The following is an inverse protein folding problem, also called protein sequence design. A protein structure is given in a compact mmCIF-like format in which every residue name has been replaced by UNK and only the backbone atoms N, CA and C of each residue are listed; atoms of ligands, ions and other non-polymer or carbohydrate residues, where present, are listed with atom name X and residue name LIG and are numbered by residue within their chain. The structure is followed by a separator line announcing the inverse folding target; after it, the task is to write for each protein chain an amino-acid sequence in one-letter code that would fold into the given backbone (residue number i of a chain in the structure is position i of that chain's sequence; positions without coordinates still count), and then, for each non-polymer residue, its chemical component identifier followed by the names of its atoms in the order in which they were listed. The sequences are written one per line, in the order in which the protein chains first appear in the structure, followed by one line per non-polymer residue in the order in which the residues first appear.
data_IF_767653647350
#
_entry.id   IF_767653647350
#
_cell.length_a   1.000
_cell.length_b   1.000
_cell.length_c   1.000
_cell.angle_alpha   90.00
_cell.angle_beta   90.00
_cell.angle_gamma   90.00
#
_symmetry.space_group_name_H-M   'P 1'
#
loop_
_entity.id
_entity.type
_entity.pdbx_description
1 polymer ?
#
# COMPACT_ATOMS: atom_id res chain seq x y z
N UNK A 1 -1.43 -13.47 24.93
CA UNK A 1 -0.08 -13.39 24.20
C UNK A 1 -0.04 -13.87 22.48
N UNK A 2 -0.94 -15.33 23.03
CA UNK A 2 -1.40 -16.34 21.85
C UNK A 2 -2.01 -15.79 20.40
N UNK A 3 -3.00 -14.53 20.91
CA UNK A 3 -3.73 -14.23 19.87
C UNK A 3 -3.07 -13.04 19.29
N UNK A 4 -1.90 -12.00 19.69
CA UNK A 4 -1.21 -11.52 19.33
C UNK A 4 -0.09 -11.75 18.81
N UNK A 5 0.52 -13.21 18.77
CA UNK A 5 1.61 -14.01 18.10
C UNK A 5 0.39 -14.55 16.87
N UNK A 6 -0.60 -14.62 16.88
CA UNK A 6 -1.48 -14.83 15.29
C UNK A 6 -1.47 -14.14 14.31
N UNK A 7 -2.23 -13.02 14.86
CA UNK A 7 -2.27 -11.79 14.19
C UNK A 7 -0.85 -11.05 13.16
N UNK A 8 -0.07 -11.31 14.18
CA UNK A 8 1.42 -10.92 13.93
C UNK A 8 1.75 -11.90 12.65
N UNK A 9 1.87 -13.19 12.93
CA UNK A 9 1.71 -13.34 11.92
C UNK A 9 0.88 -14.00 10.58
N UNK A 10 -0.47 -13.63 10.51
CA UNK A 10 -1.12 -13.02 9.55
C UNK A 10 -0.54 -12.05 8.63
N UNK A 11 -0.12 -11.30 9.58
CA UNK A 11 0.71 -9.67 8.93
C UNK A 11 1.76 -9.65 8.43
N UNK A 12 2.59 -10.76 9.05
CA UNK A 12 4.27 -10.87 8.81
C UNK A 12 4.20 -10.85 6.88
N UNK A 13 2.93 -11.23 6.01
CA UNK A 13 2.95 -11.68 4.83
C UNK A 13 2.52 -10.22 3.73
N UNK A 14 1.92 -9.10 4.51
CA UNK A 14 1.55 -8.25 4.35
C UNK A 14 2.45 -6.85 3.19
N UNK A 15 2.95 -6.55 3.75
CA UNK A 15 4.40 -5.89 2.99
C UNK A 15 4.73 -6.78 1.83
N UNK A 16 4.96 -8.44 1.33
CA UNK A 16 5.67 -9.06 0.74
C UNK A 16 4.21 -8.65 -0.71
N UNK A 17 2.96 -9.34 -0.07
CA UNK A 17 1.82 -9.23 -1.30
C UNK A 17 1.86 -7.73 -1.28
N UNK A 18 1.60 -6.42 -0.85
CA UNK A 18 1.33 -5.68 -1.19
C UNK A 18 2.41 -4.62 -1.79
N UNK A 19 3.82 -5.17 -1.61
CA UNK A 19 4.48 -4.67 -2.92
C UNK A 19 4.43 -5.20 -4.20
N UNK A 20 4.33 -6.75 -4.07
CA UNK A 20 4.43 -7.47 -5.45
C UNK A 20 3.28 -6.31 -6.71
N UNK A 21 1.84 -6.60 -5.67
CA UNK A 21 0.67 -6.24 -6.16
C UNK A 21 0.89 -4.56 -6.80
N UNK A 22 1.15 -3.64 -5.61
CA UNK A 22 1.31 -2.14 -6.11
C UNK A 22 2.58 -1.89 -7.09
N UNK A 23 3.62 -3.10 -7.35
CA UNK A 23 4.74 -2.55 -8.09
C UNK A 23 4.41 -2.66 -9.43
N UNK A 24 3.55 -3.53 -9.82
CA UNK A 24 3.23 -3.69 -11.04
C UNK A 24 2.05 -2.70 -11.50
N UNK A 25 0.98 -2.03 -10.68
CA UNK A 25 0.13 -1.16 -11.05
C UNK A 25 0.85 0.62 -11.05
N UNK A 26 2.14 0.04 -10.05
CA UNK A 26 2.82 1.54 -10.62
C UNK A 26 3.58 1.39 -12.12
N UNK A 27 4.01 0.54 -12.52
CA UNK A 27 4.85 0.10 -14.14
C UNK A 27 3.41 0.54 -14.90
N UNK A 28 2.56 -0.08 -14.52
CA UNK A 28 1.07 0.39 -15.54
C UNK A 28 1.19 1.70 -15.64
N UNK A 29 0.59 2.86 -14.04
CA UNK A 29 0.62 4.23 -14.16
C UNK A 29 1.46 4.97 -14.90
N UNK A 30 2.50 4.71 -14.50
CA UNK A 30 3.85 5.39 -15.70
C UNK A 30 3.75 5.34 -16.59
N UNK A 31 3.23 4.14 -17.51
CA UNK A 31 3.13 3.81 -19.12
C UNK A 31 1.87 4.65 -19.47
N UNK A 32 1.02 4.54 -18.35
CA UNK A 32 -0.40 5.45 -18.95
C UNK A 32 -0.25 6.68 -18.44
N UNK A 33 0.58 7.19 -17.88
CA UNK A 33 0.81 8.48 -17.96
C UNK A 33 1.62 9.14 -18.75
N UNK A 34 2.39 8.29 -19.70
CA UNK A 34 3.40 8.43 -20.77
C UNK A 34 2.25 8.49 -21.87
N UNK A 35 1.57 7.82 -21.93
CA UNK A 35 0.54 7.23 -23.44
C UNK A 35 -0.70 8.60 -23.29
N UNK A 36 -0.96 9.02 -22.22
CA UNK A 36 -2.08 9.90 -22.24
C UNK A 36 -1.87 11.36 -22.12
N UNK A 37 -2.67 12.29 -22.77
CA UNK A 37 -2.68 13.61 -22.94
C UNK A 37 -3.35 14.36 -22.53
N UNK A 38 -3.04 15.30 -21.70
CA UNK A 38 -3.84 16.50 -21.28
C UNK A 38 -3.39 18.08 -21.91
N UNK A 39 -4.27 18.99 -22.27
CA UNK A 39 -3.78 19.79 -23.12
C UNK A 39 -2.93 19.58 -24.03
N UNK A 40 -2.34 18.67 -24.66
CA UNK A 40 -1.16 18.67 -25.35
C UNK A 40 -0.37 18.17 -25.10
N UNK A 41 -0.16 18.09 -23.95
CA UNK A 41 0.87 17.59 -23.48
C UNK A 41 1.29 16.29 -22.78
N UNK A 42 1.69 14.94 -22.45
CA UNK A 42 2.05 13.94 -21.63
C UNK A 42 1.33 13.93 -20.17
N UNK A 43 1.04 13.63 -19.57
CA UNK A 43 0.67 13.15 -17.93
C UNK A 43 1.63 13.21 -17.46
N UNK A 44 2.44 12.55 -18.17
CA UNK A 44 4.16 12.50 -17.49
C UNK A 44 4.89 13.64 -16.96
N UNK A 45 4.76 14.60 -18.39
CA UNK A 45 4.88 16.13 -18.43
C UNK A 45 4.57 17.23 -16.69
N UNK A 46 3.80 16.70 -16.32
CA UNK A 46 2.54 17.23 -15.19
C UNK A 46 3.22 17.28 -13.82
N UNK A 47 4.18 18.04 -13.39
CA UNK A 47 4.97 18.09 -12.02
C UNK A 47 4.09 17.35 -11.11
N UNK A 48 2.56 17.75 -10.79
CA UNK A 48 2.51 16.95 -9.62
C UNK A 48 2.08 15.32 -9.79
N UNK A 49 1.95 15.01 -11.26
CA UNK A 49 1.56 13.41 -11.00
C UNK A 49 2.99 12.66 -10.79
N UNK A 50 4.39 13.75 -11.57
CA UNK A 50 5.81 13.35 -11.39
C UNK A 50 5.70 12.97 -9.86
N UNK A 51 5.15 13.77 -9.29
CA UNK A 51 6.13 13.90 -7.95
C UNK A 51 5.31 12.91 -7.22
N UNK A 52 3.97 12.40 -7.33
CA UNK A 52 2.71 11.52 -7.03
C UNK A 52 3.43 10.38 -7.16
N UNK A 53 3.93 9.96 -8.71
CA UNK A 53 4.55 8.38 -8.71
C UNK A 53 5.96 8.74 -8.76
N UNK A 54 6.55 9.30 -7.86
CA UNK A 54 7.76 9.28 -7.27
C UNK A 54 7.34 9.16 -5.94
N UNK A 55 6.90 9.51 -5.31
CA UNK A 55 6.37 8.99 -3.75
C UNK A 55 5.60 7.39 -3.70
N UNK A 56 5.18 7.25 -4.71
CA UNK A 56 4.55 5.71 -4.69
C UNK A 56 5.50 4.74 -4.39
N UNK A 57 6.73 5.77 -5.93
CA UNK A 57 8.29 4.56 -5.85
C UNK A 57 8.80 4.27 -4.60
N UNK A 58 8.75 5.74 -3.96
CA UNK A 58 9.61 5.46 -2.47
C UNK A 58 8.81 4.92 -1.60
N UNK A 59 7.64 4.42 -1.63
CA UNK A 59 6.88 4.03 -0.43
C UNK A 59 6.82 2.45 -0.64
N UNK A 60 6.73 2.15 -2.21
CA UNK A 60 7.06 0.79 -2.80
C UNK A 60 8.68 0.24 -2.19
N UNK A 61 9.54 0.88 -2.13
CA UNK A 61 10.90 0.89 -2.01
C UNK A 61 11.04 0.50 0.00
N UNK A 62 9.93 0.95 0.87
CA UNK A 62 10.05 1.40 2.15
C UNK A 62 9.78 -0.41 2.47
N UNK A 63 8.21 -0.98 1.60
CA UNK A 63 7.52 -1.92 1.46
C UNK A 63 8.61 -3.16 1.72
N UNK A 64 9.03 -2.52 0.40
CA UNK A 64 10.26 -3.72 0.27
C UNK A 64 11.26 -4.25 0.98
N UNK A 65 11.82 -3.31 1.90
CA UNK A 65 12.41 -3.24 2.74
C UNK A 65 12.18 -4.13 3.84
N UNK A 66 10.74 -3.64 4.62
CA UNK A 66 9.77 -3.75 5.41
C UNK A 66 9.78 -5.49 5.30
N UNK A 67 9.51 -5.79 4.00
CA UNK A 67 9.20 -7.41 3.43
C UNK A 67 10.95 -8.23 4.40
N UNK A 68 11.94 -7.66 3.39
CA UNK A 68 13.32 -8.05 3.93
C UNK A 68 13.55 -8.35 4.79
N UNK A 69 13.37 -7.38 5.98
CA UNK A 69 13.27 -7.20 7.43
C UNK A 69 12.67 -8.35 8.15
N UNK A 70 11.50 -8.53 8.17
CA UNK A 70 10.44 -9.08 8.50
C UNK A 70 11.02 -11.27 8.67
N UNK A 71 11.46 -11.05 7.02
CA UNK A 71 12.35 -12.21 6.60
C UNK A 71 12.85 -12.71 7.62
N UNK A 72 14.53 -11.47 7.57
CA UNK A 72 15.34 -11.42 8.24
C UNK A 72 15.35 -11.94 9.35
N UNK A 73 14.52 -11.41 10.82
CA UNK A 73 14.35 -11.42 11.88
C UNK A 73 13.65 -12.84 12.12
N UNK A 74 12.55 -12.99 11.20
CA UNK A 74 11.88 -14.65 11.38
C UNK A 74 13.54 -15.73 11.30
N UNK A 75 14.54 -15.23 10.24
CA UNK A 75 14.84 -16.42 9.82
C UNK A 75 15.59 -16.69 11.07
N UNK A 76 16.26 -15.39 11.64
CA UNK A 76 16.89 -15.34 13.14
C UNK A 76 16.07 -15.68 14.62
N UNK A 77 15.02 -16.68 13.93
CA UNK A 77 14.14 -17.10 15.22
C UNK A 77 13.47 -16.38 15.96
N UNK A 78 13.52 -15.13 15.63
CA UNK A 78 12.71 -13.96 16.34
C UNK A 78 10.84 -13.77 15.95
N UNK A 79 10.39 -13.32 16.62
CA UNK A 79 8.64 -13.20 16.42
C UNK A 79 8.70 -11.56 15.94
N UNK A 80 8.29 -10.98 14.82
CA UNK A 80 8.43 -9.54 14.84
C UNK A 80 6.97 -9.35 15.07
N UNK A 81 7.19 -8.53 16.17
CA UNK A 81 5.41 -8.35 16.94
C UNK A 81 4.93 -6.68 16.66
N UNK A 82 5.76 -5.63 17.00
CA UNK A 82 5.38 -4.18 16.31
C UNK A 82 5.80 -3.86 14.96
N UNK A 83 6.62 -4.56 14.26
CA UNK A 83 7.09 -4.65 13.16
C UNK A 83 6.20 -4.89 12.40
N UNK A 84 5.72 -6.18 12.31
CA UNK A 84 4.62 -6.50 11.82
C UNK A 84 2.94 -5.51 11.72
N UNK A 85 3.08 -4.77 12.69
CA UNK A 85 1.97 -3.66 13.29
C UNK A 85 2.71 -2.21 12.34
N UNK A 86 3.42 -1.96 12.51
CA UNK A 86 4.34 -1.04 11.19
C UNK A 86 4.26 -1.15 9.89
N UNK A 87 4.68 -2.78 9.43
CA UNK A 87 4.30 -2.73 7.95
C UNK A 87 2.53 -3.31 7.46
N UNK A 88 1.76 -3.23 8.28
CA UNK A 88 0.32 -3.06 7.88
C UNK A 88 -0.05 -1.44 7.55
N UNK A 89 0.31 -0.80 8.41
CA UNK A 89 0.08 0.63 8.61
C UNK A 89 0.59 1.14 7.61
N UNK A 90 1.77 0.76 6.78
CA UNK A 90 2.05 1.20 5.97
C UNK A 90 1.86 0.41 4.55
N UNK A 91 1.24 -0.79 4.74
CA UNK A 91 0.48 -1.36 3.51
C UNK A 91 -0.81 -0.33 3.40
N UNK A 92 -1.64 -0.15 4.35
CA UNK A 92 -2.85 0.54 3.93
C UNK A 92 -2.34 1.56 3.48
N UNK A 93 -1.74 2.41 3.48
CA UNK A 93 -1.10 3.95 2.89
C UNK A 93 -0.45 3.12 1.75
N UNK A 94 -0.31 2.41 1.47
CA UNK A 94 0.14 2.33 -0.29
C UNK A 94 -0.32 2.25 -0.91
N UNK A 95 -1.81 0.96 -0.07
CA UNK A 95 -3.19 1.32 -0.90
C UNK A 95 -3.95 2.14 -1.10
N UNK A 96 -3.98 3.28 -0.15
CA UNK A 96 -4.88 4.02 -0.20
C UNK A 96 -4.18 5.02 -1.43
N UNK A 97 -2.99 5.45 -1.15
CA UNK A 97 -1.90 6.64 -2.29
C UNK A 97 -2.10 6.21 -3.48
N UNK A 98 -2.15 4.77 -3.63
CA UNK A 98 -2.16 4.09 -5.32
C UNK A 98 -3.46 4.30 -5.87
N UNK A 99 -4.68 4.19 -5.08
CA UNK A 99 -6.26 4.03 -5.58
C UNK A 99 -6.34 5.64 -5.79
N UNK A 100 -5.95 6.19 -4.71
CA UNK A 100 -5.99 7.96 -4.68
C UNK A 100 -5.52 8.32 -6.20
N UNK A 101 -4.22 7.94 -6.45
CA UNK A 101 -3.35 8.58 -7.56
C UNK A 101 -3.69 7.93 -8.95
N UNK A 102 -4.10 7.06 -8.94
CA UNK A 102 -4.44 5.89 -9.84
C UNK A 102 -5.93 6.55 -10.91
N UNK A 103 -6.66 6.65 -9.34
CA UNK A 103 -8.00 7.64 -9.75
C UNK A 103 -7.60 8.57 -10.43
N UNK A 104 -6.90 9.61 -9.41
CA UNK A 104 -7.31 11.18 -10.58
C UNK A 104 -6.31 11.00 -11.96
N UNK A 105 -5.06 10.11 -12.27
CA UNK A 105 -4.46 10.13 -13.12
C UNK A 105 -5.43 8.87 -14.14
N UNK A 106 -6.21 8.31 -13.88
CA UNK A 106 -7.36 7.53 -14.75
C UNK A 106 -8.43 8.18 -15.31
N UNK A 107 -8.90 9.52 -14.54
CA UNK A 107 -10.26 10.66 -14.09
C UNK A 107 -11.31 8.96 -14.34
N UNK A 108 -12.65 9.71 -15.03
CA UNK A 108 -13.46 8.47 -15.33
C UNK A 108 -13.12 7.38 -15.82
N UNK A 109 -12.80 6.68 -16.04
CA UNK A 109 -12.16 5.73 -16.38
C UNK A 109 -11.71 4.78 -15.40
N UNK A 110 -11.88 5.71 -13.74
CA UNK A 110 -11.14 5.05 -13.20
C UNK A 110 -12.47 4.25 -12.55
N UNK A 111 -13.90 4.68 -12.61
CA UNK A 111 -15.01 4.06 -12.32
C UNK A 111 -15.61 2.85 -13.32
N UNK A 112 -14.85 2.86 -14.43
CA UNK A 112 -14.87 1.63 -15.05
C UNK A 112 -15.68 0.39 -14.58
N UNK A 113 -16.50 -0.42 -14.94
CA UNK A 113 -16.25 -2.34 -14.48
C UNK A 113 -14.87 -2.94 -15.01
N UNK A 114 -14.40 -3.56 -14.22
CA UNK A 114 -13.31 -4.42 -14.83
C UNK A 114 -13.55 -5.21 -16.08
N UNK A 115 -14.64 -5.62 -16.39
CA UNK A 115 -15.20 -6.85 -17.19
C UNK A 115 -15.91 -5.45 -18.25
N UNK A 116 -15.82 -4.12 -18.53
CA UNK A 116 -15.85 -3.25 -19.66
C UNK A 116 -15.04 -3.05 -20.55
N UNK A 117 -15.07 -3.00 -21.85
CA UNK A 117 -14.02 -3.20 -23.14
C UNK A 117 -13.50 -1.23 -22.78
N UNK A 118 -13.89 -0.51 -21.91
CA UNK A 118 -13.23 0.80 -21.46
C UNK A 118 -11.97 0.61 -20.11
N UNK A 119 -12.39 -0.79 -19.91
CA UNK A 119 -11.30 -0.91 -18.29
C UNK A 119 -10.43 -0.20 -19.15
N UNK A 120 -9.08 0.08 -17.89
CA UNK A 120 -8.24 0.63 -17.82
C UNK A 120 -7.59 -0.46 -16.82
N UNK A 121 -6.31 -0.71 -16.97
CA UNK A 121 -5.15 -1.22 -16.05
C UNK A 121 -5.66 -2.84 -15.38
N UNK A 122 -6.64 -3.25 -16.24
CA UNK A 122 -7.59 -4.46 -15.77
C UNK A 122 -8.30 -3.98 -14.33
N UNK A 123 -9.11 -3.16 -14.23
CA UNK A 123 -9.92 -2.50 -13.16
C UNK A 123 -9.11 -2.48 -11.65
N UNK A 124 -7.58 -3.11 -12.06
CA UNK A 124 -7.15 -2.50 -10.63
C UNK A 124 -6.58 -1.25 -9.99
N UNK A 125 -7.06 -0.12 -10.70
CA UNK A 125 -7.62 0.83 -9.59
C UNK A 125 -8.72 1.21 -9.20
N UNK A 126 -9.58 0.58 -9.92
CA UNK A 126 -10.95 0.81 -8.81
C UNK A 126 -10.96 -0.17 -8.02
N UNK A 127 -10.93 -1.73 -8.12
CA UNK A 127 -10.32 -2.68 -7.01
C UNK A 127 -10.09 -1.85 -5.68
N UNK A 128 -8.60 -1.24 -6.47
CA UNK A 128 -8.00 -0.68 -5.25
C UNK A 128 -8.68 0.37 -4.48
N UNK A 129 -9.45 1.53 -5.18
CA UNK A 129 -10.44 2.61 -4.25
C UNK A 129 -11.51 1.68 -4.02
N UNK A 130 -11.98 0.73 -4.26
CA UNK A 130 -13.00 0.61 -3.40
C UNK A 130 -12.64 -0.79 -2.27
N UNK A 131 -11.46 -1.27 -2.44
CA UNK A 131 -10.95 -2.17 -1.16
C UNK A 131 -10.04 -1.32 -0.01
N UNK A 132 -9.04 0.16 -0.55
CA UNK A 132 -8.72 0.47 0.89
C UNK A 132 -9.25 1.15 1.65
N UNK A 133 -10.57 1.46 1.87
CA UNK A 133 -11.25 1.72 3.51
C UNK A 133 -11.25 0.74 4.21
N UNK A 134 -11.36 -0.73 3.28
CA UNK A 134 -12.33 -1.94 4.13
C UNK A 134 -10.69 -2.95 5.00
N UNK A 135 -9.56 -2.14 3.77
CA UNK A 135 -8.44 -2.65 4.25
C UNK A 135 -7.62 -1.63 5.55
N UNK A 136 -8.46 -0.60 5.52
CA UNK A 136 -7.84 0.06 6.46
C UNK A 136 -8.25 -0.20 8.18
N UNK A 137 -9.41 -0.84 8.06
CA UNK A 137 -10.13 -1.53 9.37
C UNK A 137 -9.99 -3.11 9.59
N UNK A 138 -9.61 -3.33 8.31
CA UNK A 138 -9.84 -5.06 8.38
C UNK A 138 -8.29 -5.50 9.23
N UNK A 139 -7.76 -6.56 9.98
CA UNK A 139 -7.07 -6.79 10.67
C UNK A 139 -6.25 -5.79 11.59
N UNK A 140 -6.84 -4.98 12.02
CA UNK A 140 -6.77 -3.82 13.29
C UNK A 140 -6.35 -2.59 12.62
N UNK A 141 -7.11 -1.55 12.99
CA UNK A 141 -7.10 -0.13 12.40
C UNK A 141 -5.91 0.45 12.93
N UNK A 142 -5.55 1.87 12.23
CA UNK A 142 -4.65 2.29 12.11
C UNK A 142 -4.00 3.14 13.74
N UNK A 143 -5.18 3.06 14.93
CA UNK A 143 -4.79 3.29 16.32
C UNK A 143 -4.65 2.25 16.87
N UNK A 144 -4.98 1.10 16.84
CA UNK A 144 -4.67 0.01 16.88
C UNK A 144 -3.84 -0.35 17.25
N UNK A 145 -2.52 -0.48 16.10
CA UNK A 145 -1.25 -0.55 15.42
C UNK A 145 -0.46 0.41 16.30
N UNK A 146 -0.79 1.54 15.71
CA UNK A 146 -0.08 2.32 16.73
C UNK A 146 0.36 2.27 18.32
N UNK A 147 -1.27 1.77 19.13
CA UNK A 147 -0.88 1.32 20.10
C UNK A 147 -0.15 0.18 20.26
N UNK A 148 0.25 -0.61 19.59
CA UNK A 148 1.25 -1.75 19.32
C UNK A 148 2.40 -1.24 19.51
N UNK A 149 2.59 -0.21 18.51
CA UNK A 149 4.13 0.24 18.20
C UNK A 149 4.83 1.07 19.18
N UNK A 150 3.71 2.10 20.22
CA UNK A 150 4.30 2.47 20.81
C UNK A 150 4.84 1.41 22.31
N UNK A 151 3.52 0.32 22.87
CA UNK A 151 3.72 -0.23 23.98
C UNK A 151 4.74 -1.74 23.76
N UNK A 152 5.34 -2.17 22.55
CA UNK A 152 5.87 -3.37 21.99
C UNK A 152 7.33 -2.95 21.58
N UNK A 153 7.57 -1.85 19.98
CA UNK A 153 8.34 -1.39 20.14
C UNK A 153 9.32 -0.07 20.32
N UNK A 154 8.64 1.02 21.40
CA UNK A 154 9.06 2.15 22.27
C UNK A 154 9.22 1.65 23.57
N UNK A 155 8.16 0.46 24.15
CA UNK A 155 8.65 0.67 25.48
C UNK A 155 7.47 1.38 26.04
N UNK A 156 6.28 1.82 25.66
CA UNK A 156 5.57 2.93 26.64
C UNK A 156 4.04 2.18 27.76
N UNK A 157 4.09 2.64 28.31
CA UNK A 157 2.97 1.88 29.20
C UNK A 157 1.66 1.97 28.35
N UNK A 158 0.52 1.09 28.73
CA UNK A 158 -0.26 1.03 27.97
C UNK A 158 -1.56 2.20 27.56
N UNK A 159 -2.32 2.52 26.67
CA UNK A 159 -2.95 3.90 26.44
C UNK A 159 -4.36 3.60 27.56
N UNK A 160 -4.58 4.15 28.07
CA UNK A 160 -5.74 4.40 28.86
C UNK A 160 -7.03 4.20 28.12
#
# INVERSE_FOLDING_TARGET
YHLMQALAFERRSLAPITYGGFKRALEELVKYAAQTEHEGKPLSQNSVIRAKLADLAIDLEVLRMFAFQIAWRISQGQIPVYESSRNKIMSDEVMRRVAITGAELLGVYSQVDPDSEWSKLNGTIQGAYLGFPGMAIAAGTAEIEKSIIAQFGLGLPKSY
#
